data_IF_167055075395
#
_entry.id   IF_167055075395
#
_cell.length_a   1.000
_cell.length_b   1.000
_cell.length_c   1.000
_cell.angle_alpha   90.00
_cell.angle_beta   90.00
_cell.angle_gamma   90.00
#
_symmetry.space_group_name_H-M   'P 1'
#
loop_
_entity.id
_entity.type
_entity.pdbx_description
1 polymer ?
#
# COMPACT_ATOMS: atom_id res chain seq x y z
N UNK A 1 20.02 17.79 -6.10
CA UNK A 1 18.98 18.64 -7.14
C UNK A 1 18.49 17.98 -7.38
N UNK A 2 17.30 18.33 -6.61
CA UNK A 2 15.67 17.79 -6.98
C UNK A 2 15.19 17.99 -8.47
N UNK A 3 14.98 17.30 -9.42
CA UNK A 3 14.69 17.18 -10.51
C UNK A 3 12.74 17.79 -10.43
N UNK A 4 12.77 18.75 -10.92
CA UNK A 4 11.71 19.50 -11.55
C UNK A 4 10.29 18.44 -11.46
N UNK A 5 9.53 17.77 -10.17
CA UNK A 5 8.04 17.81 -11.06
C UNK A 5 7.60 17.37 -11.98
N UNK A 6 7.64 16.38 -12.99
CA UNK A 6 6.69 16.78 -13.98
C UNK A 6 5.30 17.33 -13.91
N UNK A 7 4.64 18.08 -14.83
CA UNK A 7 3.35 18.50 -15.19
C UNK A 7 2.43 17.28 -14.89
N UNK A 8 1.85 17.18 -14.13
CA UNK A 8 0.85 15.66 -13.65
C UNK A 8 -0.35 16.51 -13.70
N UNK A 9 -1.35 15.71 -14.60
CA UNK A 9 -2.59 15.98 -14.63
C UNK A 9 -3.92 14.46 -14.12
N UNK A 10 -4.46 14.67 -13.40
CA UNK A 10 -5.46 13.54 -13.13
C UNK A 10 -7.25 13.98 -13.28
N UNK A 11 -7.44 13.00 -14.47
CA UNK A 11 -8.53 13.33 -14.52
C UNK A 11 -9.44 11.36 -13.85
N UNK A 12 -10.42 12.00 -13.12
CA UNK A 12 -11.29 11.50 -12.95
C UNK A 12 -13.00 11.32 -13.06
N UNK A 13 -13.51 10.30 -13.42
CA UNK A 13 -14.88 10.04 -13.83
C UNK A 13 -15.37 9.29 -13.15
N UNK A 14 -16.70 8.80 -13.26
CA UNK A 14 -17.28 7.38 -12.98
C UNK A 14 -17.47 6.60 -13.80
N UNK A 15 -17.01 5.05 -13.42
CA UNK A 15 -16.80 3.96 -14.22
C UNK A 15 -17.90 3.34 -14.70
N UNK A 16 -19.71 4.00 -14.55
CA UNK A 16 -20.61 3.62 -15.17
C UNK A 16 -21.31 4.91 -15.34
N UNK A 17 -22.36 4.59 -16.69
CA UNK A 17 -23.49 6.54 -16.53
C UNK A 17 -23.03 6.49 -17.68
N UNK A 18 -23.23 8.56 -17.66
CA UNK A 18 -23.06 9.10 -18.95
C UNK A 18 -21.96 9.33 -19.07
N UNK A 19 -21.25 9.92 -17.82
CA UNK A 19 -20.03 10.33 -17.78
C UNK A 19 -18.77 9.32 -17.88
N UNK A 20 -18.92 7.95 -17.91
CA UNK A 20 -18.15 6.62 -17.97
C UNK A 20 -17.64 6.87 -19.58
N UNK A 21 -16.59 6.40 -19.66
CA UNK A 21 -15.54 6.02 -20.86
C UNK A 21 -15.47 4.56 -21.47
N UNK A 22 -16.27 4.61 -22.43
CA UNK A 22 -15.79 2.63 -23.19
C UNK A 22 -14.70 2.24 -22.74
N UNK A 23 -15.10 0.94 -22.19
CA UNK A 23 -13.46 0.33 -21.82
C UNK A 23 -12.36 0.53 -23.18
N UNK A 24 -12.67 0.53 -24.54
CA UNK A 24 -12.29 0.54 -25.88
C UNK A 24 -10.96 1.76 -25.65
N UNK A 25 -11.47 2.60 -24.93
CA UNK A 25 -10.67 4.01 -24.70
C UNK A 25 -9.90 4.26 -23.73
N UNK A 26 -9.96 3.79 -23.01
CA UNK A 26 -9.21 3.75 -21.66
C UNK A 26 -8.14 4.03 -21.45
N UNK A 27 -7.03 4.12 -22.61
CA UNK A 27 -6.05 4.13 -22.69
C UNK A 27 -5.58 5.59 -23.87
N UNK A 28 -7.23 5.99 -24.22
CA UNK A 28 -7.06 7.39 -24.31
C UNK A 28 -7.19 8.93 -23.92
N UNK A 29 -6.35 9.62 -23.79
CA UNK A 29 -6.23 11.26 -23.35
C UNK A 29 -7.59 11.79 -23.75
N UNK A 30 -7.39 11.74 -25.16
CA UNK A 30 -8.68 12.58 -25.47
C UNK A 30 -9.84 12.35 -25.36
N UNK A 31 -10.34 11.26 -25.41
CA UNK A 31 -11.58 10.19 -24.78
C UNK A 31 -11.89 10.98 -23.46
N UNK A 32 -10.73 10.54 -22.47
CA UNK A 32 -10.81 11.21 -21.05
C UNK A 32 -11.12 12.77 -20.87
N UNK A 33 -10.40 13.42 -21.44
CA UNK A 33 -10.41 14.59 -20.99
C UNK A 33 -11.70 15.19 -22.01
N UNK A 34 -12.39 14.59 -22.91
CA UNK A 34 -13.39 14.89 -23.53
C UNK A 34 -14.83 14.41 -22.65
N UNK A 35 -14.71 13.56 -21.98
CA UNK A 35 -15.87 13.13 -21.06
C UNK A 35 -15.67 13.93 -19.86
N UNK A 36 -14.86 14.44 -19.50
CA UNK A 36 -14.92 15.22 -18.46
C UNK A 36 -14.98 16.65 -18.15
N UNK A 37 -14.71 17.02 -19.42
CA UNK A 37 -15.45 18.31 -19.73
C UNK A 37 -17.26 18.35 -19.99
N UNK A 38 -17.27 17.04 -20.53
CA UNK A 38 -18.83 17.23 -20.70
C UNK A 38 -19.71 17.01 -19.09
N UNK A 39 -19.04 16.22 -18.47
CA UNK A 39 -19.18 15.60 -17.14
C UNK A 39 -19.36 16.91 -15.98
N UNK A 40 -18.13 18.05 -16.30
CA UNK A 40 -18.00 19.43 -15.65
C UNK A 40 -19.39 19.84 -15.96
N UNK A 41 -19.65 20.08 -17.57
CA UNK A 41 -20.58 20.94 -18.16
C UNK A 41 -22.02 20.30 -17.64
N UNK A 42 -22.79 19.42 -16.95
CA UNK A 42 -23.57 18.94 -16.64
C UNK A 42 -23.86 19.28 -15.43
N UNK A 43 -22.93 19.20 -14.90
CA UNK A 43 -23.24 19.28 -13.41
C UNK A 43 -22.67 20.45 -12.78
N UNK A 44 -22.96 21.56 -11.84
CA UNK A 44 -23.45 22.83 -11.25
C UNK A 44 -22.01 23.13 -10.31
N UNK A 45 -21.27 24.05 -10.40
CA UNK A 45 -20.18 24.20 -9.91
C UNK A 45 -19.85 23.61 -8.17
N UNK A 46 -21.01 22.96 -7.86
CA UNK A 46 -20.89 22.59 -6.26
C UNK A 46 -20.94 20.93 -6.10
N UNK A 47 -20.87 20.35 -7.67
CA UNK A 47 -21.04 19.10 -7.61
C UNK A 47 -19.70 18.47 -8.34
N UNK A 48 -18.62 19.02 -8.25
CA UNK A 48 -17.42 18.94 -9.02
C UNK A 48 -16.42 18.15 -8.37
N UNK A 49 -15.65 17.40 -8.60
CA UNK A 49 -14.71 16.50 -7.81
C UNK A 49 -13.12 17.49 -7.58
N UNK A 50 -13.10 17.93 -6.23
CA UNK A 50 -12.39 18.63 -5.85
C UNK A 50 -10.78 17.91 -5.83
N UNK A 51 -9.73 18.56 -6.49
CA UNK A 51 -8.31 17.41 -6.35
C UNK A 51 -7.47 18.57 -5.64
N UNK A 52 -6.43 18.39 -4.61
CA UNK A 52 -5.90 18.85 -3.82
C UNK A 52 -4.15 17.87 -4.19
N UNK A 53 -3.35 18.91 -4.78
CA UNK A 53 -1.97 17.45 -4.71
C UNK A 53 -0.99 18.55 -3.67
N UNK A 54 -0.35 17.57 -3.24
CA UNK A 54 0.85 17.67 -2.34
C UNK A 54 1.69 16.57 -2.85
N UNK A 55 3.20 16.88 -2.04
CA UNK A 55 4.16 16.19 -2.00
C UNK A 55 4.60 15.32 -0.89
N UNK A 56 4.34 13.89 -0.91
CA UNK A 56 4.94 13.10 0.56
C UNK A 56 6.13 12.47 -0.41
N UNK A 57 6.87 11.54 1.22
CA UNK A 57 7.86 10.73 1.28
C UNK A 57 7.41 9.19 1.40
N UNK A 58 6.57 8.92 1.82
CA UNK A 58 5.73 8.01 1.81
C UNK A 58 6.04 6.76 0.93
N UNK A 59 6.64 5.65 1.42
CA UNK A 59 7.36 4.51 0.94
C UNK A 59 8.81 4.79 0.14
N UNK A 60 9.42 5.93 0.52
CA UNK A 60 10.48 6.56 -0.34
C UNK A 60 11.79 6.97 0.61
N UNK A 61 10.92 7.38 2.56
CA UNK A 61 11.96 7.63 3.68
C UNK A 61 13.11 6.35 3.72
N UNK A 62 12.54 5.68 3.23
CA UNK A 62 13.88 4.33 4.27
C UNK A 62 14.43 3.81 3.01
N UNK A 63 14.67 3.98 2.15
CA UNK A 63 15.27 3.51 0.93
C UNK A 63 16.48 4.48 0.64
N UNK A 64 17.65 4.61 0.93
CA UNK A 64 19.08 5.00 1.01
C UNK A 64 19.21 6.00 -0.44
N UNK A 65 18.27 5.30 -1.62
CA UNK A 65 19.17 5.35 -2.84
C UNK A 65 18.09 6.26 -3.26
N UNK A 66 16.56 5.98 -2.51
CA UNK A 66 15.34 7.22 -2.93
C UNK A 66 15.72 8.66 -1.87
N UNK A 67 16.54 8.44 -0.67
CA UNK A 67 16.57 9.75 0.07
C UNK A 67 16.40 10.88 -0.57
N UNK A 68 15.68 11.90 0.23
CA UNK A 68 15.36 13.30 -0.57
C UNK A 68 14.29 12.99 -2.15
N UNK A 69 13.94 12.14 -2.58
CA UNK A 69 13.35 11.82 -3.01
C UNK A 69 11.61 12.28 -3.05
N UNK A 70 10.53 12.76 -3.74
CA UNK A 70 9.16 13.62 -3.25
C UNK A 70 8.26 12.66 -4.66
N UNK A 71 7.31 11.98 -4.04
CA UNK A 71 6.11 11.72 -4.71
C UNK A 71 5.07 12.67 -4.40
N UNK A 72 4.38 12.81 -5.88
CA UNK A 72 3.17 13.71 -6.00
C UNK A 72 1.99 12.88 -5.05
N UNK A 73 1.28 12.95 -4.28
CA UNK A 73 0.14 12.61 -3.70
C UNK A 73 -1.49 13.31 -4.09
N UNK A 74 -2.73 12.84 -4.45
CA UNK A 74 -3.34 13.67 -4.71
C UNK A 74 -4.52 13.28 -3.81
N UNK A 75 -5.25 14.46 -2.94
CA UNK A 75 -6.79 14.42 -1.72
C UNK A 75 -8.04 14.61 -3.19
N UNK A 76 -8.72 13.57 -2.92
CA UNK A 76 -9.69 13.67 -3.74
C UNK A 76 -10.95 13.65 -2.87
N UNK A 77 -12.01 14.90 -3.07
CA UNK A 77 -12.96 15.13 -2.07
C UNK A 77 -14.37 15.17 -2.99
N UNK A 78 -15.21 15.22 -3.04
CA UNK A 78 -17.00 15.07 -3.76
C UNK A 78 -17.15 14.28 -4.48
N UNK A 79 -16.70 12.83 -4.07
CA UNK A 79 -16.91 11.68 -4.67
C UNK A 79 -18.36 11.08 -4.08
N UNK A 80 -19.02 10.64 -4.80
CA UNK A 80 -20.12 9.66 -4.73
C UNK A 80 -19.78 9.16 -3.36
N UNK A 81 -20.57 8.30 -2.43
CA UNK A 81 -20.52 7.10 -1.58
C UNK A 81 -20.91 5.82 -3.16
N UNK A 82 -20.28 4.52 -2.48
CA UNK A 82 -20.86 3.27 -2.76
C UNK A 82 -21.25 3.05 -4.89
N UNK A 83 -20.13 4.19 -4.99
CA UNK A 83 -19.52 4.10 -6.20
C UNK A 83 -18.32 3.81 -7.11
N UNK A 84 -18.44 3.56 -8.11
CA UNK A 84 -17.19 3.19 -8.95
C UNK A 84 -16.52 3.99 -9.87
N UNK A 85 -15.64 4.60 -9.59
CA UNK A 85 -14.85 5.29 -10.30
C UNK A 85 -13.42 5.23 -10.93
N UNK A 86 -12.99 5.87 -12.46
CA UNK A 86 -11.83 5.32 -13.05
C UNK A 86 -10.78 6.50 -12.44
N UNK A 87 -9.98 6.56 -12.75
CA UNK A 87 -8.85 7.67 -12.62
C UNK A 87 -7.59 7.84 -13.87
N UNK A 88 -7.53 8.76 -14.48
CA UNK A 88 -6.10 8.47 -15.25
C UNK A 88 -5.13 9.80 -14.50
N UNK A 89 -4.16 8.90 -14.82
CA UNK A 89 -2.93 9.87 -14.85
C UNK A 89 -2.31 10.43 -16.05
N UNK A 90 -1.76 11.56 -16.49
CA UNK A 90 -1.29 12.33 -17.43
C UNK A 90 -0.55 13.16 -17.02
N UNK A 91 0.59 13.02 -18.43
CA UNK A 91 1.72 13.94 -18.33
C UNK A 91 1.85 14.47 -19.80
N UNK A 92 2.07 16.19 -19.94
CA UNK A 92 2.04 17.01 -21.24
C UNK A 92 3.73 17.38 -21.03
N UNK A 93 4.73 17.30 -21.85
CA UNK A 93 5.52 17.65 -21.83
C UNK A 93 5.73 19.08 -22.70
N UNK A 94 5.60 19.90 -22.64
CA UNK A 94 5.05 20.92 -23.11
C UNK A 94 6.37 21.71 -24.10
N UNK A 95 7.35 20.98 -24.10
CA UNK A 95 8.80 21.21 -24.81
C UNK A 95 9.12 19.79 -25.64
N UNK A 96 8.82 18.80 -25.45
CA UNK A 96 8.55 17.67 -26.74
C UNK A 96 7.22 17.16 -26.79
N UNK A 97 6.53 18.00 -26.82
CA UNK A 97 5.04 18.01 -27.28
C UNK A 97 4.79 16.73 -27.23
N UNK A 98 4.93 16.05 -25.99
CA UNK A 98 4.72 14.67 -25.89
C UNK A 98 4.26 14.07 -24.68
N UNK A 99 2.75 13.32 -24.37
CA UNK A 99 2.23 13.09 -23.82
C UNK A 99 2.21 11.54 -23.15
N UNK A 100 2.46 11.43 -21.97
CA UNK A 100 2.54 9.89 -21.58
C UNK A 100 0.74 10.11 -20.54
N UNK A 101 0.46 8.94 -20.58
CA UNK A 101 -0.52 8.45 -19.86
C UNK A 101 -0.42 7.16 -19.24
N UNK A 102 -0.42 6.70 -17.85
CA UNK A 102 -0.23 5.63 -17.62
C UNK A 102 -1.82 5.01 -17.25
N UNK A 103 -1.73 3.67 -17.02
CA UNK A 103 -2.99 2.98 -16.99
C UNK A 103 -3.53 3.42 -15.77
N UNK A 104 -5.24 3.09 -16.14
CA UNK A 104 -5.95 3.60 -15.68
C UNK A 104 -6.89 2.82 -14.38
N UNK A 105 -6.25 3.43 -13.68
CA UNK A 105 -6.72 3.01 -11.75
C UNK A 105 -8.23 3.34 -11.62
N UNK A 106 -8.81 1.88 -11.21
CA UNK A 106 -10.29 1.99 -10.80
C UNK A 106 -10.46 1.56 -9.54
N UNK A 107 -11.37 2.19 -8.52
CA UNK A 107 -11.89 1.75 -7.32
C UNK A 107 -12.99 2.44 -7.01
N UNK A 108 -13.72 1.99 -5.69
CA UNK A 108 -14.75 2.13 -5.33
C UNK A 108 -14.33 3.20 -3.74
N UNK A 109 -15.64 3.96 -3.65
CA UNK A 109 -16.21 4.69 -2.57
C UNK A 109 -17.06 3.71 -1.75
N UNK A 110 -16.46 3.94 -0.42
CA UNK A 110 -17.14 3.11 0.87
C UNK A 110 -19.02 3.55 0.77
N UNK A 111 -19.10 2.89 1.24
CA UNK A 111 -20.91 3.09 1.78
C UNK A 111 -21.49 3.73 2.70
N UNK A 112 -20.52 2.94 3.78
CA UNK A 112 -20.35 3.93 4.94
C UNK A 112 -19.60 4.68 5.38
N UNK A 113 -20.16 6.07 6.34
CA UNK A 113 -19.37 7.10 6.85
C UNK A 113 -18.18 6.97 8.07
N UNK A 114 -18.04 5.64 8.17
CA UNK A 114 -17.48 4.96 9.83
C UNK A 114 -15.82 5.04 9.19
N UNK A 115 -15.52 4.65 8.25
CA UNK A 115 -14.19 4.28 7.43
C UNK A 115 -13.77 5.55 6.96
N UNK A 116 -12.82 6.77 7.32
CA UNK A 116 -11.94 7.81 7.26
C UNK A 116 -10.50 7.83 6.44
N UNK A 117 -10.39 8.38 5.34
CA UNK A 117 -8.90 8.56 4.77
C UNK A 117 -8.18 9.00 5.94
N UNK A 118 -6.90 8.65 6.25
CA UNK A 118 -5.73 9.67 7.05
C UNK A 118 -4.91 9.38 6.49
N UNK A 119 -3.84 10.45 6.13
CA UNK A 119 -2.69 10.16 5.34
C UNK A 119 -1.47 11.14 6.11
N UNK A 120 -0.33 11.23 6.12
CA UNK A 120 0.80 12.24 6.58
C UNK A 120 0.77 12.15 8.08
N UNK A 121 0.13 11.61 8.34
CA UNK A 121 0.14 11.25 10.21
C UNK A 121 1.59 11.15 10.52
N UNK A 122 2.38 11.76 11.22
CA UNK A 122 3.90 11.84 11.55
C UNK A 122 4.36 10.46 12.52
N UNK A 123 3.75 10.38 13.17
CA UNK A 123 4.07 8.67 14.00
C UNK A 123 3.79 7.28 13.03
N UNK A 124 3.45 7.56 12.04
CA UNK A 124 3.01 6.31 11.21
C UNK A 124 3.03 6.73 9.85
N UNK A 125 4.02 7.37 9.17
CA UNK A 125 4.73 7.73 7.73
C UNK A 125 4.08 7.33 6.43
N UNK A 126 3.66 5.48 6.91
CA UNK A 126 3.49 4.63 5.73
C UNK A 126 2.09 5.09 5.74
N UNK A 127 0.92 5.23 6.72
CA UNK A 127 0.19 5.22 6.52
C UNK A 127 -1.10 6.48 5.70
N UNK A 128 -1.92 5.55 4.42
CA UNK A 128 -1.90 6.36 3.68
C UNK A 128 -3.69 5.52 3.37
N UNK A 129 -4.57 5.80 4.13
CA UNK A 129 -5.61 4.47 3.85
C UNK A 129 -6.65 5.26 4.74
N UNK A 130 -7.85 4.33 4.46
CA UNK A 130 -9.02 4.61 5.52
C UNK A 130 -8.77 4.24 7.15
N UNK A 131 -9.10 4.26 8.26
CA UNK A 131 -9.27 3.72 9.30
C UNK A 131 -10.81 4.11 10.16
N UNK A 132 -11.00 3.37 11.22
CA UNK A 132 -12.01 2.90 11.56
C UNK A 132 -12.38 4.39 12.54
N UNK A 133 -13.06 5.30 11.73
CA UNK A 133 -13.84 6.34 12.60
C UNK A 133 -14.72 6.83 12.75
N UNK A 134 -15.64 7.20 13.85
CA UNK A 134 -16.77 6.89 13.70
C UNK A 134 -17.25 8.67 13.55
N UNK A 135 -18.73 8.87 12.28
CA UNK A 135 -18.44 9.92 12.34
C UNK A 135 -18.65 11.82 13.09
N UNK A 136 -19.02 11.19 14.43
CA UNK A 136 -18.85 12.17 15.22
C UNK A 136 -17.93 12.34 16.04
N UNK A 137 -16.97 11.59 15.59
CA UNK A 137 -15.20 11.98 16.21
C UNK A 137 -14.66 12.68 15.17
N UNK A 138 -13.49 13.55 15.32
CA UNK A 138 -12.80 14.52 14.57
C UNK A 138 -10.97 13.61 14.33
N UNK A 139 -10.46 14.04 13.36
CA UNK A 139 -9.97 13.35 12.58
C UNK A 139 -8.51 13.05 14.06
N UNK A 140 -7.96 14.34 14.32
CA UNK A 140 -7.51 14.82 15.03
C UNK A 140 -7.59 13.94 16.67
N UNK A 141 -9.11 13.93 17.30
CA UNK A 141 -8.48 13.70 18.16
C UNK A 141 -8.24 11.95 18.25
N UNK A 142 -8.89 11.57 16.98
CA UNK A 142 -8.58 9.78 16.63
C UNK A 142 -7.61 9.70 16.33
N UNK A 143 -6.26 10.78 15.54
CA UNK A 143 -5.04 10.46 16.22
C UNK A 143 -4.53 10.84 17.01
N UNK A 144 -4.67 11.73 17.89
CA UNK A 144 -4.54 11.76 19.15
C UNK A 144 -4.64 10.39 19.80
N UNK A 145 -5.89 9.85 19.78
CA UNK A 145 -5.81 8.78 20.74
C UNK A 145 -5.29 7.53 20.32
N UNK A 146 -5.13 7.53 19.34
CA UNK A 146 -3.91 6.22 18.57
C UNK A 146 -2.53 6.10 18.79
N UNK A 147 -2.11 7.63 18.67
CA UNK A 147 -1.01 8.27 19.47
C UNK A 147 -0.36 7.54 20.82
N UNK A 148 -1.12 7.92 21.55
CA UNK A 148 -1.67 7.45 23.00
C UNK A 148 -0.78 5.60 23.46
N UNK A 149 -1.18 5.06 22.07
CA UNK A 149 -0.53 3.62 22.00
C UNK A 149 0.42 3.54 21.32
N UNK A 150 0.59 4.26 20.05
CA UNK A 150 1.58 4.28 18.77
C UNK A 150 2.83 4.91 19.59
N UNK A 151 2.95 5.98 20.28
CA UNK A 151 4.44 6.73 21.21
C UNK A 151 5.10 5.90 21.94
N UNK A 152 4.64 5.48 23.16
CA UNK A 152 5.17 4.79 24.41
C UNK A 152 6.06 3.89 23.80
N UNK A 153 5.03 2.32 23.09
CA UNK A 153 5.26 1.61 22.10
C UNK A 153 6.74 1.45 21.62
N UNK A 154 6.40 2.66 20.56
CA UNK A 154 7.51 2.81 19.53
C UNK A 154 9.02 3.38 20.80
N UNK A 155 8.74 4.30 21.44
CA UNK A 155 9.64 4.87 22.28
C UNK A 155 10.50 3.70 23.03
N UNK A 156 9.71 2.54 23.93
CA UNK A 156 10.23 1.65 24.74
C UNK A 156 11.35 0.63 23.48
N UNK A 157 10.70 0.69 22.53
CA UNK A 157 11.52 -0.59 21.25
C UNK A 157 12.67 0.18 20.92
N UNK A 158 12.91 1.79 20.82
CA UNK A 158 13.40 2.68 20.05
C UNK A 158 15.04 2.69 21.51
N UNK A 159 14.31 2.76 22.43
CA UNK A 159 15.61 2.45 23.96
C UNK A 159 15.95 1.17 23.94
N UNK A 160 15.29 -0.25 23.37
CA UNK A 160 15.51 -1.15 23.55
C UNK A 160 16.77 -1.51 22.84
N UNK A 161 16.35 -1.06 21.42
CA UNK A 161 17.20 -1.02 20.08
C UNK A 161 18.29 -0.42 20.75
N UNK A 162 18.77 1.02 21.49
CA UNK A 162 19.64 1.95 21.68
C UNK A 162 20.50 1.15 22.64
N UNK A 163 20.31 -0.17 22.84
CA UNK A 163 21.04 -1.05 24.06
C UNK A 163 22.23 -1.60 22.61
N UNK A 164 21.43 -2.22 21.60
CA UNK A 164 22.90 -1.92 20.68
C UNK A 164 23.68 -1.17 20.51
N UNK A 165 25.08 -1.86 19.70
CA UNK A 165 25.85 -0.31 19.07
C UNK A 165 25.65 -0.27 18.02
N UNK A 166 24.56 0.04 17.70
CA UNK A 166 23.86 1.03 16.01
C UNK A 166 24.61 1.94 15.59
N UNK A 167 25.60 2.86 16.53
CA UNK A 167 26.47 3.58 15.63
C UNK A 167 27.84 3.11 15.41
N UNK A 168 27.88 1.82 15.50
CA UNK A 168 29.24 1.01 15.45
C UNK A 168 29.59 0.56 13.95
N UNK A 169 30.07 1.30 12.90
CA UNK A 169 30.45 0.76 11.79
C UNK A 169 30.76 -0.34 11.64
N UNK A 170 30.49 -1.04 12.75
CA UNK A 170 31.39 -2.66 11.98
C UNK A 170 30.63 -3.48 12.45
N UNK A 171 29.42 -3.23 13.97
CA UNK A 171 28.42 -3.85 14.33
C UNK A 171 27.15 -3.70 14.82
N UNK A 172 26.70 -2.15 14.46
CA UNK A 172 25.96 -1.31 14.16
C UNK A 172 24.37 -2.40 13.18
N UNK A 173 25.50 -2.70 11.44
CA UNK A 173 24.88 -3.45 10.38
C UNK A 173 25.24 -4.43 11.12
N UNK A 174 24.26 -5.55 11.74
CA UNK A 174 24.21 -6.64 12.05
C UNK A 174 24.06 -8.28 11.45
N UNK A 175 23.94 -7.79 9.83
CA UNK A 175 23.21 -7.85 8.55
C UNK A 175 24.18 -7.08 7.29
N UNK A 176 24.65 -8.02 6.25
CA UNK A 176 25.19 -7.02 4.99
C UNK A 176 24.12 -6.35 4.50
N UNK A 177 22.87 -6.64 5.00
CA UNK A 177 21.29 -5.98 4.09
C UNK A 177 20.61 -5.02 5.45
N UNK A 178 21.21 -4.98 6.71
CA UNK A 178 19.86 -4.74 7.54
C UNK A 178 20.75 -4.14 8.55
N UNK A 179 20.29 -3.04 9.26
CA UNK A 179 20.86 -1.96 10.55
C UNK A 179 19.42 -1.52 11.52
N UNK A 180 20.34 -1.00 12.41
CA UNK A 180 19.67 -0.57 13.42
C UNK A 180 17.94 0.19 13.10
N UNK A 181 18.22 1.36 11.64
CA UNK A 181 17.14 1.80 11.43
C UNK A 181 15.90 0.76 10.40
N UNK A 182 16.41 -0.20 9.90
CA UNK A 182 15.82 -0.76 8.87
C UNK A 182 14.56 -1.78 10.27
N UNK A 183 15.27 -2.15 11.23
CA UNK A 183 14.44 -2.59 12.90
C UNK A 183 13.47 -1.80 12.92
N UNK A 184 13.88 -0.59 13.53
CA UNK A 184 13.10 0.15 13.97
C UNK A 184 11.58 0.67 13.11
N UNK A 185 12.08 0.99 11.74
CA UNK A 185 11.15 0.85 10.68
C UNK A 185 10.18 -0.19 10.41
N UNK A 186 10.69 -1.58 10.71
CA UNK A 186 10.57 -2.54 10.24
C UNK A 186 8.79 -2.63 11.57
N UNK A 187 9.40 -2.59 12.98
CA UNK A 187 8.56 -2.58 14.19
C UNK A 187 7.66 -1.60 13.92
N UNK A 188 8.24 0.11 13.56
CA UNK A 188 7.29 0.97 13.36
C UNK A 188 5.90 0.70 12.04
N UNK A 189 6.33 0.37 11.21
CA UNK A 189 5.64 0.17 10.31
C UNK A 189 4.09 -1.04 10.78
N UNK A 190 4.91 -2.12 11.66
CA UNK A 190 4.07 -3.49 12.19
C UNK A 190 2.87 -2.52 13.09
N UNK A 191 3.94 -1.82 13.98
CA UNK A 191 2.96 -1.13 14.73
C UNK A 191 1.87 -0.33 14.43
N UNK A 192 2.33 0.42 13.73
CA UNK A 192 1.11 1.25 12.78
C UNK A 192 0.13 0.21 11.60
N UNK A 193 0.18 -0.58 11.36
CA UNK A 193 -0.83 -2.04 11.00
C UNK A 193 -1.46 -2.44 12.17
N UNK A 194 -1.29 -2.48 13.15
CA UNK A 194 -1.85 -3.03 13.91
C UNK A 194 -2.90 -2.45 15.15
N UNK A 195 -2.00 -1.10 15.53
CA UNK A 195 -2.86 0.02 16.02
C UNK A 195 -3.76 1.32 15.08
N UNK A 196 -3.56 1.25 13.85
CA UNK A 196 -3.86 1.76 12.85
C UNK A 196 -4.81 0.92 11.67
N UNK A 197 -5.82 -0.14 12.26
CA UNK A 197 -6.30 -1.32 11.26
C UNK A 197 -6.96 -0.82 9.95
N UNK A 198 -6.93 -1.00 8.49
CA UNK A 198 -7.22 -0.64 7.39
C UNK A 198 -8.80 -1.10 7.41
N UNK A 199 -9.45 -0.24 7.26
CA UNK A 199 -11.39 -0.06 7.32
C UNK A 199 -11.47 0.01 5.74
N UNK A 200 -12.86 -1.04 5.82
CA UNK A 200 -13.48 -1.17 4.32
C UNK A 200 -14.98 -1.59 4.93
N UNK A 201 -15.88 -1.35 4.24
CA UNK A 201 -17.08 -1.66 4.21
C UNK A 201 -17.12 -2.73 4.91
N UNK A 202 -18.37 -3.06 5.27
CA UNK A 202 -18.65 -4.57 6.33
C UNK A 202 -18.66 -5.50 5.41
N UNK A 203 -18.61 -6.61 5.28
CA UNK A 203 -19.04 -7.64 4.24
C UNK A 203 -20.53 -8.41 4.43
N UNK A 204 -21.29 -8.66 3.92
CA UNK A 204 -22.83 -9.37 3.89
C UNK A 204 -22.48 -11.18 4.00
N UNK A 205 -21.69 -11.62 3.83
CA UNK A 205 -21.16 -12.51 3.90
C UNK A 205 -19.75 -12.96 3.87
N UNK A 206 -19.12 -13.00 5.12
CA UNK A 206 -17.66 -13.06 5.41
C UNK A 206 -17.03 -14.05 5.51
N UNK A 207 -18.07 -15.61 5.11
CA UNK A 207 -17.73 -16.72 4.10
C UNK A 207 -16.99 -17.06 3.15
N UNK A 208 -18.02 -16.41 2.16
CA UNK A 208 -17.76 -16.26 1.11
C UNK A 208 -16.82 -15.32 0.63
N UNK A 209 -17.36 -13.89 1.06
CA UNK A 209 -16.20 -12.86 0.55
C UNK A 209 -15.13 -12.52 1.13
N UNK A 210 -14.58 -13.36 2.20
CA UNK A 210 -13.30 -13.01 2.45
C UNK A 210 -12.64 -14.54 3.18
N UNK A 211 -11.33 -14.20 2.63
CA UNK A 211 -10.42 -15.64 3.06
C UNK A 211 -10.03 -15.41 4.42
N UNK A 212 -10.37 -14.72 5.27
CA UNK A 212 -9.91 -14.24 6.69
C UNK A 212 -10.79 -15.28 7.56
N UNK A 213 -9.86 -16.06 8.65
CA UNK A 213 -10.56 -16.48 9.41
C UNK A 213 -11.81 -15.65 10.56
N UNK A 214 -13.20 -16.11 10.26
CA UNK A 214 -14.06 -15.23 10.86
C UNK A 214 -14.58 -15.40 12.35
N UNK A 215 -14.11 -16.44 12.87
CA UNK A 215 -14.38 -17.21 14.38
C UNK A 215 -13.51 -16.67 15.03
N UNK A 216 -13.18 -16.10 15.84
CA UNK A 216 -11.49 -15.61 16.73
C UNK A 216 -11.97 -16.14 17.95
N UNK A 217 -13.14 -17.31 18.79
CA UNK A 217 -13.43 -17.97 19.81
C UNK A 217 -11.70 -19.82 19.82
N UNK A 218 -12.22 -20.21 18.39
CA UNK A 218 -11.84 -21.37 18.07
C UNK A 218 -10.27 -21.63 18.43
N UNK A 219 -9.48 -21.76 19.54
CA UNK A 219 -7.86 -21.81 19.40
C UNK A 219 -7.91 -22.99 18.57
N UNK A 220 -8.11 -23.82 17.77
CA UNK A 220 -7.24 -25.25 17.00
C UNK A 220 -6.89 -24.17 15.77
N UNK A 221 -5.81 -24.77 15.51
CA UNK A 221 -4.74 -24.46 14.69
C UNK A 221 -5.62 -25.90 13.45
N UNK A 222 -5.96 -25.04 12.47
CA UNK A 222 -6.34 -25.95 10.90
C UNK A 222 -5.82 -25.68 10.16
N UNK A 223 -5.77 -26.85 8.80
CA UNK A 223 -5.07 -26.78 7.58
C UNK A 223 -6.03 -25.64 6.93
N UNK A 224 -5.45 -24.77 6.56
CA UNK A 224 -5.93 -23.45 5.50
C UNK A 224 -5.96 -23.81 3.92
N UNK A 225 -6.67 -23.86 3.24
CA UNK A 225 -6.60 -24.10 1.52
C UNK A 225 -5.95 -22.82 1.44
N UNK A 226 -5.26 -23.12 0.00
CA UNK A 226 -4.76 -22.19 -0.74
C UNK A 226 -5.60 -21.28 -0.85
N UNK A 227 -5.51 -19.59 -0.94
CA UNK A 227 -7.00 -18.65 -1.21
C UNK A 227 -6.55 -18.18 -2.64
N UNK A 228 -7.48 -19.37 -3.57
CA UNK A 228 -7.38 -19.44 -5.11
C UNK A 228 -8.36 -18.47 -5.69
N UNK A 229 -9.34 -18.26 -4.84
CA UNK A 229 -10.24 -17.01 -5.50
C UNK A 229 -9.71 -15.67 -5.51
N UNK A 230 -8.72 -15.32 -4.74
CA UNK A 230 -8.29 -14.03 -4.63
C UNK A 230 -8.76 -13.04 -3.94
N UNK A 231 -9.35 -13.62 -2.38
CA UNK A 231 -10.59 -13.11 -1.75
C UNK A 231 -9.46 -12.13 -1.02
N UNK A 232 -10.61 -10.86 -0.36
CA UNK A 232 -9.40 -9.96 0.60
C UNK A 232 -9.71 -10.99 2.04
N UNK A 233 -9.00 -10.68 2.98
CA UNK A 233 -8.55 -11.37 4.09
C UNK A 233 -9.36 -9.92 5.60
N UNK A 234 -10.76 -10.08 5.01
CA UNK A 234 -11.59 -8.94 5.75
C UNK A 234 -12.34 -9.28 6.94
N UNK A 235 -12.31 -8.91 8.41
CA UNK A 235 -13.17 -9.11 9.48
C UNK A 235 -14.21 -8.42 9.91
N UNK A 236 -14.92 -8.70 10.20
CA UNK A 236 -16.47 -7.48 10.20
C UNK A 236 -15.95 -7.57 12.03
N UNK A 237 -15.51 -6.25 12.36
CA UNK A 237 -16.01 -5.83 13.77
C UNK A 237 -17.07 -5.07 14.33
N UNK A 238 -16.93 -5.54 15.59
CA UNK A 238 -18.61 -4.44 16.16
C UNK A 238 -19.82 -5.41 15.28
N UNK A 239 -19.80 -6.78 14.82
CA UNK A 239 -20.93 -7.14 14.39
C UNK A 239 -21.40 -8.26 15.56
N UNK A 240 -21.38 -8.40 16.89
CA UNK A 240 -21.84 -9.03 17.84
C UNK A 240 -21.01 -10.49 18.21
N UNK A 241 -19.79 -10.45 17.22
CA UNK A 241 -19.20 -12.02 17.01
C UNK A 241 -17.61 -11.33 17.33
N UNK A 242 -16.92 -10.24 16.62
CA UNK A 242 -15.36 -9.60 16.87
C UNK A 242 -15.81 -8.35 17.65
N UNK A 243 -15.03 -8.16 18.42
CA UNK A 243 -14.59 -6.87 18.63
C UNK A 243 -13.18 -6.69 17.92
N UNK A 244 -12.71 -4.64 17.91
CA UNK A 244 -11.82 -4.15 17.06
C UNK A 244 -10.72 -4.88 18.05
N UNK A 245 -9.46 -4.81 16.71
CA UNK A 245 -8.48 -5.11 17.58
C UNK A 245 -7.84 -4.74 19.16
N UNK A 246 -7.88 -3.23 18.79
CA UNK A 246 -7.66 -2.14 19.92
C UNK A 246 -8.61 -1.89 20.09
N UNK A 247 -8.92 -1.53 21.94
CA UNK A 247 -10.38 -1.40 22.42
C UNK A 247 -10.50 0.29 22.56
N UNK A 248 -9.39 0.88 22.67
CA UNK A 248 -9.26 2.47 22.00
C UNK A 248 -10.63 2.68 20.77
N UNK A 249 -10.33 1.74 19.60
CA UNK A 249 -11.42 1.70 18.35
C UNK A 249 -12.29 1.61 18.88
N UNK A 250 -12.91 1.01 19.89
CA UNK A 250 -14.42 0.65 19.91
C UNK A 250 -15.11 1.55 21.21
N UNK A 251 -14.39 2.22 21.89
CA UNK A 251 -14.03 2.92 23.30
C UNK A 251 -14.48 4.27 22.34
N UNK A 252 -13.61 4.51 22.18
CA UNK A 252 -13.18 6.25 21.56
C UNK A 252 -13.39 6.55 20.45
N UNK A 253 -12.91 5.51 19.37
CA UNK A 253 -13.23 6.20 18.16
C UNK A 253 -14.84 5.66 17.46
N UNK A 254 -15.34 4.91 17.83
CA UNK A 254 -16.92 4.29 17.92
C UNK A 254 -17.53 4.55 16.56
N UNK A 255 -16.41 3.76 15.94
CA UNK A 255 -16.75 3.43 14.20
C UNK A 255 -18.44 2.66 14.00
N UNK A 256 -19.08 1.89 14.85
CA UNK A 256 -20.05 0.94 14.96
C UNK A 256 -19.15 -0.18 14.24
N UNK A 257 -20.05 -0.87 13.28
CA UNK A 257 -19.78 -2.62 12.55
C UNK A 257 -19.16 -1.51 11.34
N UNK A 258 -17.80 -2.39 11.25
CA UNK A 258 -17.26 -1.84 10.18
C UNK A 258 -16.57 -3.73 9.72
N UNK A 259 -15.75 -3.49 8.11
CA UNK A 259 -14.83 -4.61 8.05
C UNK A 259 -13.15 -3.66 8.24
N UNK A 260 -12.57 -4.89 8.60
CA UNK A 260 -10.95 -4.75 9.11
C UNK A 260 -10.26 -5.86 7.39
N UNK A 261 -9.86 -5.07 7.14
CA UNK A 261 -8.51 -5.61 6.01
C UNK A 261 -7.31 -5.58 7.27
N UNK A 262 -7.22 -7.39 6.93
CA UNK A 262 -5.77 -7.46 7.88
C UNK A 262 -4.48 -6.95 7.85
N UNK A 263 -3.55 -7.06 8.82
CA UNK A 263 -2.34 -6.54 8.15
C UNK A 263 -1.51 -8.11 7.41
N UNK A 264 -0.66 -7.92 6.76
CA UNK A 264 -0.24 -8.94 6.12
C UNK A 264 1.02 -9.45 7.09
N UNK A 265 0.90 -11.00 6.96
CA UNK A 265 1.46 -11.38 7.65
C UNK A 265 2.89 -11.49 7.94
N UNK A 266 3.40 -10.75 6.25
CA UNK A 266 4.85 -10.39 5.94
C UNK A 266 5.02 -9.07 7.10
N UNK A 267 4.28 -8.54 7.40
CA UNK A 267 4.54 -7.10 8.31
C UNK A 267 4.97 -7.30 9.69
N UNK A 268 4.65 -8.58 10.12
CA UNK A 268 5.27 -9.08 11.54
C UNK A 268 6.63 -10.10 10.90
N UNK A 269 6.89 -10.72 10.38
CA UNK A 269 7.68 -11.39 9.98
C UNK A 269 9.28 -10.28 9.39
N UNK A 270 8.64 -9.18 8.76
CA UNK A 270 9.58 -8.19 8.11
C UNK A 270 10.67 -7.59 9.87
N UNK A 271 9.36 -7.59 10.45
CA UNK A 271 10.55 -7.37 11.84
C UNK A 271 11.25 -8.47 12.72
N UNK A 272 10.61 -9.37 12.14
CA UNK A 272 11.55 -11.07 13.23
C UNK A 272 12.88 -10.83 11.87
N UNK A 273 13.05 -10.51 10.70
CA UNK A 273 13.76 -10.47 9.49
C UNK A 273 14.58 -9.38 9.60
N UNK A 274 14.05 -8.23 10.30
CA UNK A 274 14.64 -6.92 10.07
C UNK A 274 15.40 -6.65 11.28
N UNK A 275 15.43 -7.36 12.49
CA UNK A 275 15.64 -7.15 13.75
C UNK A 275 16.92 -8.17 14.26
N UNK A 276 17.97 -8.14 15.43
CA UNK A 276 18.72 -8.12 15.70
C UNK A 276 18.11 -9.31 16.69
N UNK A 277 18.45 -10.76 16.58
CA UNK A 277 17.64 -12.11 17.17
C UNK A 277 18.16 -12.06 18.37
N UNK A 278 19.67 -12.14 18.39
CA UNK A 278 19.98 -12.25 20.31
C UNK A 278 19.67 -10.90 21.27
N UNK A 279 19.05 -9.68 20.41
CA UNK A 279 18.27 -8.31 21.54
C UNK A 279 16.85 -8.99 21.31
N UNK A 280 16.76 -8.79 20.00
CA UNK A 280 14.81 -8.92 19.55
C UNK A 280 14.46 -9.96 19.46
N UNK A 281 13.95 -10.52 20.41
CA UNK A 281 13.31 -12.41 20.48
C UNK A 281 11.63 -12.11 19.66
N UNK A 282 11.67 -11.56 18.41
CA UNK A 282 10.70 -10.90 17.77
C UNK A 282 9.79 -12.28 17.47
N UNK A 283 8.77 -13.20 17.60
CA UNK A 283 8.17 -14.15 17.35
C UNK A 283 6.94 -13.38 16.80
N UNK A 284 6.07 -13.92 15.83
CA UNK A 284 5.17 -14.13 14.39
C UNK A 284 4.44 -15.68 15.08
N UNK A 285 3.10 -15.30 14.72
CA UNK A 285 2.09 -16.25 14.63
C UNK A 285 2.27 -17.39 13.81
N UNK A 286 1.87 -18.64 13.43
CA UNK A 286 2.55 -19.09 12.85
C UNK A 286 0.57 -19.79 11.93
N UNK A 287 0.32 -19.59 10.53
CA UNK A 287 -0.66 -19.49 9.77
C UNK A 287 -1.53 -20.46 10.29
N UNK A 288 -0.87 -21.43 10.14
CA UNK A 288 -2.16 -23.26 10.59
C UNK A 288 -2.29 -22.92 11.69
N UNK A 289 -1.73 -21.90 12.82
CA UNK A 289 -2.50 -21.85 14.61
C UNK A 289 -3.17 -20.74 14.39
N UNK A 290 -2.63 -19.59 14.54
CA UNK A 290 -3.56 -18.21 15.25
C UNK A 290 -3.49 -17.19 14.37
N UNK A 291 -2.28 -17.26 12.99
CA UNK A 291 -1.96 -15.97 12.32
C UNK A 291 -3.19 -15.76 11.44
N UNK A 292 -3.94 -16.68 10.81
CA UNK A 292 -5.05 -16.76 9.87
C UNK A 292 -6.61 -15.59 10.44
N UNK A 293 -6.41 -15.45 12.10
CA UNK A 293 -7.18 -14.76 12.40
C UNK A 293 -7.20 -13.20 12.32
N UNK A 294 -5.91 -12.98 12.78
CA UNK A 294 -5.07 -11.48 12.66
C UNK A 294 -4.58 -11.12 11.93
N UNK A 295 -3.88 -12.03 10.82
CA UNK A 295 -3.22 -11.61 9.77
C UNK A 295 -3.78 -11.99 8.23
N UNK A 296 -3.55 -11.23 7.40
CA UNK A 296 -3.75 -11.20 5.74
C UNK A 296 -2.51 -11.79 5.42
N UNK A 297 -2.57 -12.82 3.88
CA UNK A 297 -1.00 -13.27 3.46
C UNK A 297 -1.27 -12.55 1.95
N UNK A 298 -0.41 -12.59 1.30
CA UNK A 298 -0.14 -11.84 -0.14
C UNK A 298 -0.59 -13.20 -1.34
N UNK A 299 -1.16 -12.29 -2.25
CA UNK A 299 -2.25 -12.75 -3.25
C UNK A 299 -1.02 -14.26 -4.02
N UNK A 300 -0.18 -14.21 -3.55
CA UNK A 300 0.94 -15.05 -4.27
C UNK A 300 1.46 -16.02 -3.18
N UNK A 301 1.17 -15.82 -2.01
CA UNK A 301 1.54 -16.70 -0.85
C UNK A 301 1.41 -18.28 -0.83
N UNK A 302 1.59 -19.30 0.11
CA UNK A 302 1.25 -20.62 -0.25
C UNK A 302 0.20 -20.48 1.28
N UNK A 303 -0.45 -22.02 0.94
CA UNK A 303 -1.07 -22.99 2.23
C UNK A 303 -0.72 -22.07 3.49
N UNK A 304 0.30 -21.97 3.48
CA UNK A 304 0.93 -21.48 4.96
C UNK A 304 1.24 -19.89 5.10
N UNK A 305 0.41 -19.24 4.23
CA UNK A 305 0.07 -17.67 4.16
C UNK A 305 1.82 -17.13 4.04
N UNK A 306 2.56 -18.00 3.81
CA UNK A 306 4.18 -17.38 3.03
C UNK A 306 4.55 -18.05 1.76
N UNK A 307 5.98 -17.59 1.56
CA UNK A 307 6.47 -18.23 -0.10
C UNK A 307 5.53 -18.09 -1.22
N UNK A 308 5.77 -17.94 -1.75
CA UNK A 308 5.60 -18.56 -2.88
C UNK A 308 4.80 -19.34 -3.68
N UNK A 309 3.31 -19.34 -4.07
CA UNK A 309 3.19 -20.66 -4.22
C UNK A 309 1.19 -20.48 -5.10
N UNK A 310 0.38 -21.19 -5.15
CA UNK A 310 -0.78 -20.97 -5.80
C UNK A 310 -2.12 -20.60 -4.95
N UNK A 311 -1.50 -18.96 -4.06
CA UNK A 311 -2.94 -18.68 -3.46
C UNK A 311 -2.92 -17.87 -4.72
N UNK A 312 -4.30 -16.99 -5.17
CA UNK A 312 -4.45 -17.30 -6.97
C UNK A 312 -3.55 -16.57 -8.14
N UNK A 313 -2.59 -16.38 -7.85
CA UNK A 313 -1.76 -15.66 -9.23
C UNK A 313 -0.72 -16.22 -9.94
N UNK A 314 -0.62 -17.51 -9.72
CA UNK A 314 0.86 -18.10 -10.78
C UNK A 314 -0.31 -18.68 -11.74
N UNK A 315 -1.33 -19.51 -11.57
CA UNK A 315 -1.60 -20.21 -12.43
C UNK A 315 -0.52 -21.47 -13.32
N UNK A 316 -0.39 -22.14 -14.19
CA UNK A 316 -0.01 -22.39 -14.68
C UNK A 316 1.25 -21.46 -15.95
N UNK A 317 1.07 -20.63 -15.61
CA UNK A 317 1.43 -19.25 -16.72
C UNK A 317 2.30 -18.19 -16.40
N UNK A 318 2.47 -17.97 -14.93
CA UNK A 318 2.30 -16.92 -14.11
C UNK A 318 1.93 -15.85 -14.55
N UNK A 319 0.33 -15.62 -15.16
CA UNK A 319 -0.07 -14.32 -15.90
C UNK A 319 -1.16 -13.33 -15.36
N UNK A 320 -1.23 -14.27 -13.63
CA UNK A 320 -2.58 -13.87 -13.26
C UNK A 320 -2.26 -12.67 -12.06
N UNK A 321 -2.72 -11.43 -12.89
CA UNK A 321 -3.36 -10.28 -11.36
C UNK A 321 -1.66 -9.53 -11.37
N UNK A 322 -0.41 -9.69 -12.15
CA UNK A 322 0.48 -9.43 -11.54
C UNK A 322 2.10 -9.40 -12.78
N UNK A 323 2.01 -11.26 -13.41
CA UNK A 323 3.01 -11.18 -14.42
C UNK A 323 4.22 -12.13 -13.46
N UNK A 324 4.99 -11.77 -13.51
CA UNK A 324 6.04 -12.84 -12.85
C UNK A 324 6.62 -12.34 -11.35
N UNK A 325 5.92 -11.23 -11.21
CA UNK A 325 5.63 -10.37 -10.27
C UNK A 325 5.81 -11.10 -8.58
N UNK A 326 6.30 -11.07 -7.84
CA UNK A 326 6.35 -11.79 -6.22
C UNK A 326 5.82 -10.39 -5.55
N UNK A 327 5.03 -10.69 -4.28
CA UNK A 327 4.54 -9.95 -3.02
C UNK A 327 3.72 -9.15 -3.03
N UNK A 328 2.36 -9.70 -3.88
CA UNK A 328 1.48 -8.65 -4.08
C UNK A 328 0.31 -8.84 -3.27
N UNK A 329 0.75 -7.80 -2.69
CA UNK A 329 -0.83 -7.05 -1.75
C UNK A 329 -1.89 -6.74 -2.16
N UNK A 330 -1.90 -6.00 -3.54
CA UNK A 330 -3.33 -5.67 -4.15
C UNK A 330 -3.16 -5.59 -5.53
N UNK A 331 -4.22 -5.69 -6.30
CA UNK A 331 -3.81 -5.94 -7.67
C UNK A 331 -3.97 -4.75 -8.38
N UNK A 332 -3.36 -4.49 -9.61
CA UNK A 332 -4.00 -3.72 -10.58
C UNK A 332 -4.60 -2.70 -10.72
N UNK A 333 -6.11 -3.26 -10.16
CA UNK A 333 -7.15 -2.36 -10.32
C UNK A 333 -7.33 -2.05 -8.38
N UNK A 334 -6.79 -1.64 -7.34
CA UNK A 334 -6.78 -1.71 -6.40
C UNK A 334 -7.62 -2.67 -5.53
N UNK A 335 -7.67 -3.64 -5.41
CA UNK A 335 -8.29 -4.66 -4.76
C UNK A 335 -7.31 -4.75 -3.71
N UNK A 336 -7.40 -4.63 -2.50
CA UNK A 336 -6.05 -4.82 -1.18
C UNK A 336 -6.46 -6.22 -1.17
N UNK A 337 -5.47 -7.20 -0.72
CA UNK A 337 -5.71 -8.47 -0.40
C UNK A 337 -5.44 -8.90 1.33
N UNK A 338 -4.95 -7.71 1.64
CA UNK A 338 -3.85 -7.39 3.35
C UNK A 338 -3.24 -6.17 3.51
N UNK A 339 -3.51 -5.69 4.60
CA UNK A 339 -2.70 -4.41 4.81
C UNK A 339 -1.02 -4.36 4.63
N UNK A 340 -0.47 -3.87 3.94
CA UNK A 340 1.08 -4.33 3.74
C UNK A 340 2.05 -3.76 4.40
N UNK A 341 2.09 -2.29 3.98
CA UNK A 341 2.06 -1.04 5.09
C UNK A 341 3.86 -0.88 4.31
N UNK A 342 3.70 -1.14 2.94
CA UNK A 342 4.82 -0.88 1.92
C UNK A 342 5.74 -2.11 1.73
N UNK A 343 5.36 -3.25 2.81
CA UNK A 343 6.53 -4.49 2.97
C UNK A 343 6.39 -5.25 1.78
N UNK A 344 5.50 -5.69 0.90
CA UNK A 344 5.23 -5.62 -0.29
C UNK A 344 6.06 -5.10 -1.38
N UNK A 345 6.47 -3.74 -1.47
CA UNK A 345 7.42 -2.59 -2.38
C UNK A 345 8.32 -3.27 -2.03
N UNK A 346 8.95 -3.24 -0.23
CA UNK A 346 10.24 -3.36 -0.17
C UNK A 346 10.76 -4.71 -0.72
N UNK A 347 9.87 -5.94 -0.45
CA UNK A 347 10.63 -7.05 -0.72
C UNK A 347 10.49 -7.13 -2.37
N UNK A 348 9.48 -6.89 -3.30
CA UNK A 348 9.79 -6.57 -4.83
C UNK A 348 11.04 -5.59 -5.00
N UNK A 349 11.04 -5.06 -4.54
CA UNK A 349 12.77 -4.03 -4.66
C UNK A 349 13.93 -4.89 -4.55
N UNK A 350 14.22 -5.80 -3.07
CA UNK A 350 14.99 -6.86 -2.82
C UNK A 350 14.86 -7.57 -4.16
N UNK A 351 14.39 -7.92 -4.31
CA UNK A 351 14.15 -9.30 -5.22
C UNK A 351 14.55 -8.97 -6.79
N UNK A 352 14.03 -7.82 -7.07
CA UNK A 352 14.47 -6.82 -8.58
C UNK A 352 15.65 -6.51 -8.33
N UNK A 353 16.65 -6.39 -7.26
CA UNK A 353 18.43 -6.31 -6.66
C UNK A 353 19.04 -6.64 -7.31
N UNK A 354 18.41 -8.16 -7.75
CA UNK A 354 19.78 -9.42 -8.60
C UNK A 354 20.21 -8.30 -9.92
N UNK A 355 21.25 -7.90 -10.09
CA UNK A 355 21.53 -7.74 -11.64
C UNK A 355 21.52 -8.89 -12.05
N UNK A 356 20.37 -8.57 -13.42
CA UNK A 356 20.39 -9.46 -14.90
C UNK A 356 22.12 -9.30 -15.07
N UNK A 357 22.94 -10.25 -14.24
CA UNK A 357 24.28 -11.58 -15.08
C UNK A 357 23.56 -11.77 -15.81
N UNK A 358 22.73 -11.24 -17.48
CA UNK A 358 22.89 -11.74 -18.51
C UNK A 358 23.37 -10.79 -19.24
N UNK A 359 25.10 -10.76 -19.84
CA UNK A 359 25.56 -10.53 -20.32
C UNK A 359 25.22 -10.12 -21.92
N UNK A 360 24.29 -10.01 -22.13
CA UNK A 360 23.46 -9.89 -23.67
C UNK A 360 21.92 -9.24 -23.73
N UNK A 361 22.10 -7.85 -23.67
CA UNK A 361 21.88 -6.56 -24.35
C UNK A 361 21.76 -5.39 -24.10
N UNK A 362 23.05 -4.70 -23.96
CA UNK A 362 23.38 -3.87 -23.91
C UNK A 362 24.25 -3.10 -25.43
N UNK A 363 23.28 -3.04 -26.24
CA UNK A 363 23.67 -2.98 -27.54
C UNK A 363 22.17 -2.54 -28.40
N UNK A 364 21.41 -1.44 -27.91
CA UNK A 364 20.73 -0.19 -28.97
C UNK A 364 20.71 1.02 -28.03
N UNK A 365 21.80 1.71 -28.07
CA UNK A 365 22.12 3.63 -27.80
C UNK A 365 22.18 3.22 -29.62
N UNK A 366 21.15 3.80 -29.48
CA UNK A 366 21.04 5.59 -30.23
C UNK A 366 22.46 5.32 -32.33
N UNK A 367 21.54 4.63 -33.01
CA UNK A 367 22.05 5.20 -34.42
C UNK A 367 21.36 6.39 -34.60
N UNK A 368 21.97 7.86 -34.40
CA UNK A 368 21.51 9.00 -35.41
C UNK A 368 23.34 9.93 -34.92
N UNK A 369 24.28 9.58 -36.01
CA UNK A 369 25.22 9.98 -36.20
C UNK A 369 25.43 12.12 -36.08
N UNK A 370 26.08 12.61 -35.29
CA UNK A 370 27.06 13.70 -36.13
C UNK A 370 28.20 14.37 -35.26
N UNK A 371 29.13 14.17 -36.70
CA UNK A 371 30.56 14.38 -36.44
C UNK A 371 31.19 15.20 -35.81
N UNK A 372 32.24 15.49 -34.80
CA UNK A 372 33.66 16.37 -34.94
C UNK A 372 34.09 15.91 -33.96
N UNK A 373 35.33 15.43 -34.85
CA UNK A 373 36.38 15.13 -34.57
C UNK A 373 37.51 16.72 -34.03
N UNK A 374 37.91 16.92 -32.78
CA UNK A 374 39.23 17.29 -32.72
C UNK A 374 40.07 16.83 -31.96
N UNK A 375 41.12 16.63 -32.05
CA UNK A 375 42.53 16.15 -31.48
C UNK A 375 43.04 17.74 -31.43
N UNK A 376 43.54 18.21 -29.96
CA UNK A 376 44.46 18.76 -29.68
C UNK A 376 45.28 18.31 -28.27
N UNK A 377 46.88 18.17 -28.31
CA UNK A 377 47.59 18.04 -27.85
C UNK A 377 48.16 19.87 -27.25
N UNK A 378 49.18 19.78 -26.17
CA UNK A 378 49.42 20.38 -25.38
C UNK A 378 48.86 20.99 -24.00
N UNK A 379 49.48 20.73 -22.99
CA UNK A 379 50.93 20.35 -22.51
C UNK A 379 51.43 19.34 -21.47
#
# INVERSE_FOLDING_TARGET
MSLPLPNLDVTILPSTGAASIDPYFNSSLCAAQTAARAWAAGNGPGSMVQLNASNTQRGILRDQKLAGQQRRQWDITGLEAATNYTVWLSAQDATLNNVTVWPAIKFATKTADNCRLVYDVPFCPNVAYAIPIGPQVSTDNALSTINRTVSPNLSNFTQLLGTFPCGDPYFGPYSGVKDCGDCLDAYQDWLCAVAMPRCVDALDDPNIQSAAAQNSTVLTGGPMSANTDLLPYVVNRRDGRNESRQTYVDDELSPGTYGELLPCIYTCYFVSRSCPAPLVQWSCPKWGISAQRSYGAFADSGAEGIGARENGGAGSDFSRWGGPTRYIAQDAFGNAFCNAMGVDTRLSEDNAALPALDGRRAWRASVFASVALYFLLLA
#
